data_IF_856226612910
#
_entry.id   IF_856226612910
#
_cell.length_a   1.000
_cell.length_b   1.000
_cell.length_c   1.000
_cell.angle_alpha   90.00
_cell.angle_beta   90.00
_cell.angle_gamma   90.00
#
_symmetry.space_group_name_H-M   'P 1'
#
loop_
_entity.id
_entity.type
_entity.pdbx_description
1 polymer ?
#
# COMPACT_ATOMS: atom_id res chain seq x y z
N UNK A 1 -28.21 -6.18 0.50
CA UNK A 1 -28.92 -7.71 -0.77
C UNK A 1 -29.04 -8.52 0.17
N UNK A 2 -28.49 -9.13 1.12
CA UNK A 2 -28.23 -10.77 1.22
C UNK A 2 -28.75 -10.41 2.84
N UNK A 3 -29.21 -9.11 3.24
CA UNK A 3 -29.79 -9.34 4.64
C UNK A 3 -31.26 -9.05 5.24
N UNK A 4 -32.09 -9.67 3.75
CA UNK A 4 -33.34 -10.03 3.62
C UNK A 4 -33.48 -11.41 4.63
N UNK A 5 -34.97 -11.28 5.77
CA UNK A 5 -35.24 -12.78 6.21
C UNK A 5 -35.57 -13.51 5.26
N UNK A 6 -36.18 -13.51 3.93
CA UNK A 6 -36.53 -14.04 3.38
C UNK A 6 -35.16 -15.05 2.02
N UNK A 7 -34.19 -14.59 2.16
CA UNK A 7 -32.97 -15.44 1.12
C UNK A 7 -32.00 -15.50 2.52
N UNK A 8 -32.24 -15.64 3.45
CA UNK A 8 -31.42 -16.12 5.07
C UNK A 8 -31.20 -17.88 4.25
N UNK A 9 -31.68 -18.96 4.12
CA UNK A 9 -30.83 -19.82 3.62
C UNK A 9 -30.05 -19.98 2.37
N UNK A 10 -30.61 -19.40 1.77
CA UNK A 10 -30.00 -19.17 0.23
C UNK A 10 -28.40 -18.09 0.68
N UNK A 11 -27.96 -17.70 1.52
CA UNK A 11 -26.77 -17.21 1.97
C UNK A 11 -25.81 -18.15 2.23
N UNK A 12 -26.14 -19.23 2.94
CA UNK A 12 -24.91 -20.59 3.12
C UNK A 12 -24.46 -21.20 1.26
N UNK A 13 -25.40 -20.94 0.44
CA UNK A 13 -25.11 -21.51 -0.68
C UNK A 13 -24.35 -20.21 -2.20
N UNK A 14 -25.07 -19.02 -1.76
CA UNK A 14 -24.29 -18.12 -2.54
C UNK A 14 -23.18 -17.19 -2.02
N UNK A 15 -22.78 -17.65 -1.01
CA UNK A 15 -21.79 -16.34 -0.01
C UNK A 15 -20.55 -17.41 -0.81
N UNK A 16 -20.66 -18.76 -0.84
CA UNK A 16 -18.73 -18.93 -1.16
C UNK A 16 -18.74 -19.47 -2.66
N UNK A 17 -19.50 -19.03 -3.17
CA UNK A 17 -19.90 -18.67 -4.87
C UNK A 17 -19.34 -17.30 -5.32
N UNK A 18 -19.80 -16.49 -4.39
CA UNK A 18 -19.35 -15.28 -4.33
C UNK A 18 -18.24 -15.06 -3.70
N UNK A 19 -17.68 -15.65 -3.04
CA UNK A 19 -16.39 -15.53 -2.25
C UNK A 19 -15.36 -16.16 -3.46
N UNK A 20 -15.83 -16.96 -4.27
CA UNK A 20 -14.60 -17.77 -5.06
C UNK A 20 -14.74 -17.07 -6.08
N UNK A 21 -15.96 -16.18 -6.54
CA UNK A 21 -15.53 -15.21 -7.47
C UNK A 21 -14.47 -14.24 -7.14
N UNK A 22 -15.38 -13.73 -5.97
CA UNK A 22 -13.95 -12.47 -5.65
C UNK A 22 -12.27 -12.56 -5.39
N UNK A 23 -12.86 -14.18 -4.81
CA UNK A 23 -10.92 -14.66 -4.76
C UNK A 23 -9.87 -14.43 -6.27
N UNK A 24 -10.89 -14.89 -7.05
CA UNK A 24 -10.38 -14.96 -8.27
C UNK A 24 -10.53 -13.47 -9.35
N UNK A 25 -10.95 -12.63 -9.07
CA UNK A 25 -11.25 -11.25 -9.50
C UNK A 25 -10.11 -10.98 -8.75
N UNK A 26 -9.68 -10.78 -7.34
CA UNK A 26 -8.21 -10.10 -6.49
C UNK A 26 -7.40 -11.10 -6.94
N UNK A 27 -7.33 -12.30 -7.46
CA UNK A 27 -5.81 -12.84 -8.12
C UNK A 27 -5.47 -12.60 -9.54
N UNK A 28 -6.45 -11.90 -10.15
CA UNK A 28 -6.35 -11.47 -11.35
C UNK A 28 -6.14 -9.98 -11.18
N UNK A 29 -5.87 -9.48 -9.84
CA UNK A 29 -5.36 -7.89 -10.12
C UNK A 29 -4.68 -7.81 -9.44
N UNK A 30 -3.90 -8.81 -8.74
CA UNK A 30 -3.13 -8.41 -7.07
C UNK A 30 -1.89 -9.95 -7.30
N UNK A 31 -0.48 -9.57 -7.70
CA UNK A 31 0.02 -10.36 -8.08
C UNK A 31 0.84 -11.30 -6.28
N UNK A 32 -0.01 -10.96 -5.21
CA UNK A 32 0.52 -11.25 -3.85
C UNK A 32 -0.48 -11.95 -3.36
N UNK A 33 0.07 -13.14 -2.51
CA UNK A 33 -1.60 -13.88 -1.36
C UNK A 33 -2.15 -12.39 -0.61
N UNK A 34 -3.29 -13.28 -0.67
CA UNK A 34 -4.23 -12.36 -0.40
C UNK A 34 -4.76 -13.34 0.67
N UNK A 35 -5.52 -12.79 2.00
CA UNK A 35 -6.47 -13.40 2.33
C UNK A 35 -7.53 -12.65 2.59
N UNK A 36 -9.09 -13.15 2.42
CA UNK A 36 -10.20 -12.44 2.70
C UNK A 36 -10.78 -12.63 3.84
N UNK A 37 -10.94 -11.60 4.32
CA UNK A 37 -11.44 -11.35 6.26
C UNK A 37 -12.85 -10.89 5.72
N UNK A 38 -14.41 -11.35 6.51
CA UNK A 38 -15.03 -10.58 6.98
C UNK A 38 -14.87 -9.81 8.06
N UNK A 39 -15.38 -8.97 7.68
CA UNK A 39 -15.02 -7.78 9.01
C UNK A 39 -16.70 -6.64 9.10
N UNK A 40 -16.84 -5.92 9.89
CA UNK A 40 -17.59 -4.73 9.93
C UNK A 40 -17.32 -3.50 9.76
N UNK A 41 -18.19 -3.10 8.53
CA UNK A 41 -17.79 -1.49 8.11
C UNK A 41 -17.67 -0.16 8.87
N UNK A 42 -16.70 0.48 9.42
CA UNK A 42 -17.60 1.41 10.32
C UNK A 42 -17.91 2.46 10.21
N UNK A 43 -18.01 2.89 9.12
CA UNK A 43 -19.05 4.03 8.43
C UNK A 43 -20.75 3.16 8.63
N UNK A 44 -20.94 2.11 7.81
CA UNK A 44 -22.33 2.22 7.97
C UNK A 44 -22.72 0.69 8.95
N UNK A 45 -21.53 0.10 9.43
CA UNK A 45 -21.75 -1.50 10.29
C UNK A 45 -22.26 -2.19 9.42
N UNK A 46 -22.21 -2.42 8.30
CA UNK A 46 -22.29 -3.30 6.93
C UNK A 46 -21.53 -4.34 6.80
N UNK A 47 -21.99 -5.32 6.96
CA UNK A 47 -20.42 -6.81 6.62
C UNK A 47 -19.91 -6.64 5.46
N UNK A 48 -18.82 -6.24 5.17
CA UNK A 48 -17.55 -5.91 4.09
C UNK A 48 -16.84 -6.95 4.25
N UNK A 49 -15.72 -7.36 3.15
CA UNK A 49 -15.37 -8.34 2.48
C UNK A 49 -14.30 -7.85 2.58
N UNK A 50 -12.68 -7.47 3.55
CA UNK A 50 -11.64 -6.87 3.16
C UNK A 50 -10.85 -7.78 2.76
N UNK A 51 -9.48 -7.87 1.65
CA UNK A 51 -8.94 -8.21 1.49
C UNK A 51 -7.56 -7.78 2.17
N UNK A 52 -6.72 -8.74 2.70
CA UNK A 52 -5.74 -8.28 3.69
C UNK A 52 -4.32 -8.93 2.72
N UNK A 53 -3.40 -8.21 2.60
CA UNK A 53 -2.42 -8.70 2.18
C UNK A 53 -1.71 -9.53 3.25
N UNK A 54 -0.83 -10.93 3.04
CA UNK A 54 0.11 -11.30 4.21
C UNK A 54 1.15 -10.42 4.89
N UNK A 55 0.94 -10.64 6.26
CA UNK A 55 2.05 -10.46 7.28
C UNK A 55 3.40 -9.77 6.34
N UNK A 56 3.67 -8.79 6.56
CA UNK A 56 5.79 -8.87 5.66
C UNK A 56 6.18 -7.64 7.27
N UNK A 57 7.45 -8.17 7.19
CA UNK A 57 7.95 -7.76 8.57
C UNK A 57 8.44 -5.88 7.68
N UNK A 58 8.49 -5.18 8.53
CA UNK A 58 8.57 -4.12 8.23
C UNK A 58 9.92 -3.73 8.24
N UNK A 59 10.59 -4.39 8.96
CA UNK A 59 12.31 -4.23 8.86
C UNK A 59 12.94 -5.41 8.27
N UNK A 60 13.76 -5.57 7.07
CA UNK A 60 14.41 -5.82 6.39
C UNK A 60 15.97 -5.80 6.35
N UNK A 61 17.12 -6.98 6.37
CA UNK A 61 18.23 -7.20 6.12
C UNK A 61 18.67 -6.70 4.97
N UNK A 62 19.73 -5.46 4.53
CA UNK A 62 19.80 -5.69 3.59
C UNK A 62 20.46 -6.34 2.76
N UNK A 63 20.61 -7.27 1.45
CA UNK A 63 21.15 -8.43 1.26
C UNK A 63 22.45 -8.20 1.27
N UNK A 64 23.69 -6.90 0.76
CA UNK A 64 24.62 -6.93 0.56
C UNK A 64 25.30 -6.60 2.12
N UNK A 65 25.04 -5.48 2.55
CA UNK A 65 25.44 -4.81 3.60
C UNK A 65 25.07 -5.67 4.78
N UNK A 66 23.94 -6.58 5.11
CA UNK A 66 23.39 -6.52 6.20
C UNK A 66 22.42 -5.69 7.33
N UNK A 67 23.01 -4.17 6.86
CA UNK A 67 22.13 -3.46 7.62
C UNK A 67 20.78 -3.49 7.72
N UNK A 68 19.48 -3.33 9.21
CA UNK A 68 18.16 -3.44 9.10
C UNK A 68 18.18 -2.07 8.05
N UNK A 69 16.93 -2.06 7.49
CA UNK A 69 16.21 -1.02 6.29
C UNK A 69 14.68 -1.65 7.12
N UNK A 70 14.50 0.00 6.80
CA UNK A 70 12.78 0.34 6.56
C UNK A 70 12.22 -0.33 5.56
N UNK A 71 11.65 -1.44 5.53
CA UNK A 71 10.92 -1.98 4.11
C UNK A 71 9.88 -1.82 3.96
N UNK A 72 9.14 -0.73 4.44
CA UNK A 72 7.69 -0.33 4.76
C UNK A 72 7.01 0.74 4.26
N UNK A 73 6.07 0.18 3.49
CA UNK A 73 4.96 1.23 3.11
C UNK A 73 4.21 1.79 3.34
N UNK A 74 3.88 1.97 4.53
CA UNK A 74 2.75 2.60 5.45
C UNK A 74 2.64 4.02 5.74
N UNK A 75 3.55 4.21 5.04
CA UNK A 75 3.75 6.23 5.79
C UNK A 75 3.15 6.82 3.71
N UNK A 76 3.34 6.12 2.91
CA UNK A 76 2.69 6.30 1.52
C UNK A 76 1.22 5.59 1.30
N UNK A 77 1.20 4.33 1.87
CA UNK A 77 0.04 3.27 1.49
C UNK A 77 -1.32 4.05 2.41
N UNK A 78 -0.73 4.02 4.00
CA UNK A 78 -1.85 4.09 4.72
C UNK A 78 -2.49 5.28 4.36
N UNK A 79 -4.54 5.04 4.68
CA UNK A 79 -5.91 5.61 4.04
C UNK A 79 -5.71 6.96 4.86
N UNK A 80 -5.30 6.93 5.73
CA UNK A 80 -5.41 8.11 7.17
C UNK A 80 -4.30 9.15 6.85
N UNK A 81 -2.99 8.63 6.85
CA UNK A 81 -2.03 9.96 6.25
C UNK A 81 -2.71 10.50 5.18
N UNK A 82 -2.91 9.69 3.95
CA UNK A 82 -3.10 10.24 3.04
C UNK A 82 -4.36 10.97 2.96
N UNK A 83 -5.39 10.97 3.67
CA UNK A 83 -6.74 11.86 4.26
C UNK A 83 -5.65 13.44 4.76
N UNK A 84 -4.74 12.79 5.79
CA UNK A 84 -4.32 13.95 6.14
C UNK A 84 -3.28 15.41 5.07
N UNK A 85 -2.95 14.25 4.68
CA UNK A 85 -1.37 14.98 3.94
C UNK A 85 -3.28 15.66 2.95
N UNK A 86 -3.95 15.61 2.09
CA UNK A 86 -4.74 15.72 1.37
C UNK A 86 -5.24 17.51 1.59
N UNK A 87 -5.77 17.35 3.20
CA UNK A 87 -5.89 18.62 3.89
C UNK A 87 -4.77 20.12 3.91
N UNK A 88 -3.77 19.37 3.37
CA UNK A 88 -2.56 20.58 3.69
C UNK A 88 -2.21 20.74 1.78
N UNK A 89 -1.85 19.43 0.96
CA UNK A 89 -1.30 19.55 -0.35
C UNK A 89 -2.55 19.72 -1.85
N UNK A 90 -3.37 19.41 -0.88
CA UNK A 90 -5.16 19.32 -1.70
C UNK A 90 -5.24 17.45 -2.49
N UNK A 91 -7.06 16.94 -2.85
CA UNK A 91 -6.29 16.30 -3.19
C UNK A 91 -5.90 15.86 -4.23
N UNK A 92 -5.23 14.36 -4.17
CA UNK A 92 -4.88 14.00 -5.45
C UNK A 92 -5.86 14.08 -6.69
N UNK A 93 -5.42 14.60 -7.34
CA UNK A 93 -6.63 14.34 -8.86
C UNK A 93 -6.60 12.77 -9.18
N UNK A 94 -7.51 11.95 -8.84
CA UNK A 94 -7.21 10.50 -8.56
C UNK A 94 -8.01 10.26 -10.44
N UNK A 95 -8.61 11.02 -11.04
CA UNK A 95 -8.80 11.13 -12.16
C UNK A 95 -7.94 10.49 -13.35
N UNK A 96 -6.86 10.78 -13.01
CA UNK A 96 -5.35 10.70 -13.74
C UNK A 96 -4.68 9.58 -13.06
N UNK A 97 -4.90 9.15 -12.13
CA UNK A 97 -3.84 7.97 -11.54
C UNK A 97 -4.37 6.89 -11.70
N UNK A 98 -3.28 5.86 -12.19
CA UNK A 98 -3.61 4.57 -12.83
C UNK A 98 -4.44 3.61 -11.50
N UNK A 99 -4.97 3.17 -11.76
CA UNK A 99 -6.00 1.65 -10.81
C UNK A 99 -5.55 1.14 -9.85
N UNK A 100 -3.57 1.19 -9.80
CA UNK A 100 -2.31 1.04 -8.71
C UNK A 100 -3.05 1.77 -8.04
N UNK A 101 -3.12 3.33 -7.95
CA UNK A 101 -2.77 4.34 -7.03
C UNK A 101 -4.18 4.28 -6.14
N UNK A 102 -5.51 3.82 -6.56
CA UNK A 102 -6.36 3.63 -5.86
C UNK A 102 -6.64 2.29 -5.11
N UNK A 103 -6.19 1.59 -5.16
CA UNK A 103 -5.89 0.02 -4.13
C UNK A 103 -4.97 0.31 -2.96
N UNK A 104 -4.35 1.55 -3.55
CA UNK A 104 -3.00 1.97 -2.55
C UNK A 104 -3.38 2.47 -1.32
N UNK A 105 -4.57 3.37 -0.87
CA UNK A 105 -5.29 3.36 0.40
C UNK A 105 -5.48 2.38 1.21
N UNK A 106 -4.33 1.91 2.00
CA UNK A 106 -5.09 0.83 2.62
C UNK A 106 -5.09 0.82 4.08
N UNK A 107 -5.82 0.73 5.29
CA UNK A 107 -5.51 -0.03 5.99
C UNK A 107 -4.53 -0.94 7.01
N UNK A 108 -3.45 -0.16 8.14
CA UNK A 108 -2.66 -0.45 8.27
C UNK A 108 -3.19 -1.79 9.50
N UNK A 109 -2.74 -2.90 9.93
CA UNK A 109 -2.64 -3.85 11.43
C UNK A 109 -1.45 -3.80 11.64
N UNK A 110 -1.23 -4.09 12.62
CA UNK A 110 -0.61 -5.18 13.27
C UNK A 110 -0.75 -6.94 13.41
N UNK A 111 -0.12 -7.39 12.96
CA UNK A 111 0.24 -8.74 12.16
C UNK A 111 0.31 -9.78 13.62
N UNK A 112 0.17 -9.33 14.47
CA UNK A 112 -0.12 -10.79 16.04
C UNK A 112 -1.54 -10.27 16.46
N UNK A 113 -1.62 -8.96 16.71
CA UNK A 113 -2.95 -8.60 17.25
C UNK A 113 -4.38 -8.54 16.69
N UNK A 114 -3.57 -8.32 15.68
CA UNK A 114 -5.21 -7.75 14.17
C UNK A 114 -5.18 -6.69 14.62
N UNK A 115 -4.76 -5.79 15.46
CA UNK A 115 -5.02 -4.38 15.87
C UNK A 115 -5.03 -3.14 14.85
N UNK A 116 -5.49 -2.54 14.52
CA UNK A 116 -5.44 -1.43 13.33
C UNK A 116 -4.65 -0.72 14.31
N UNK A 117 -3.25 -0.07 13.17
CA UNK A 117 -1.97 0.80 13.76
C UNK A 117 -2.80 1.82 14.44
N UNK A 118 -2.25 2.63 14.86
CA UNK A 118 -3.02 3.50 15.73
C UNK A 118 -2.27 5.09 14.79
N UNK A 119 -3.11 6.01 15.20
CA UNK A 119 -3.39 7.45 14.93
C UNK A 119 -1.86 7.93 15.17
N UNK A 120 -1.45 8.19 16.25
CA UNK A 120 0.04 8.38 16.80
C UNK A 120 0.82 7.59 16.30
N UNK A 121 0.92 6.42 16.70
CA UNK A 121 2.25 5.92 15.41
C UNK A 121 2.19 5.76 13.87
N UNK A 122 0.95 5.89 13.22
CA UNK A 122 1.31 6.75 11.76
C UNK A 122 1.68 7.86 11.71
N UNK A 123 1.46 8.91 12.47
CA UNK A 123 1.89 10.08 12.79
C UNK A 123 2.84 10.12 12.75
N UNK A 124 3.91 9.59 14.03
CA UNK A 124 5.10 9.11 14.03
C UNK A 124 6.01 8.96 12.80
N UNK A 125 5.91 7.64 12.22
CA UNK A 125 6.06 7.50 10.88
C UNK A 125 6.49 7.97 9.99
N UNK A 126 5.57 9.06 9.62
CA UNK A 126 5.61 10.15 8.97
C UNK A 126 6.27 11.08 9.49
N UNK A 127 5.84 11.72 10.72
CA UNK A 127 6.92 12.43 11.41
C UNK A 127 8.15 12.07 10.94
N UNK A 128 8.85 10.49 11.66
CA UNK A 128 10.32 10.81 10.95
C UNK A 128 10.86 10.18 9.79
N UNK A 129 9.91 10.05 8.54
CA UNK A 129 10.26 9.61 7.00
C UNK A 129 10.25 11.64 6.67
N UNK A 130 9.07 12.23 6.93
CA UNK A 130 9.33 13.64 6.67
C UNK A 130 10.56 14.41 6.87
N UNK A 131 10.75 13.91 8.11
CA UNK A 131 12.32 14.75 8.50
C UNK A 131 13.59 13.97 7.63
N UNK A 132 13.75 12.99 7.04
CA UNK A 132 14.76 12.65 6.44
C UNK A 132 14.51 12.41 5.27
N UNK A 133 13.24 12.66 4.77
CA UNK A 133 13.29 13.48 3.00
C UNK A 133 14.12 14.69 2.73
N UNK A 134 15.01 14.11 1.61
CA UNK A 134 15.92 14.99 0.82
C UNK A 134 15.16 14.72 -1.03
N UNK A 135 15.14 16.34 -0.69
CA UNK A 135 14.20 16.88 -2.14
C UNK A 135 15.35 16.55 -3.17
N UNK A 136 15.41 16.42 -4.26
CA UNK A 136 16.16 16.27 -5.51
C UNK A 136 14.96 16.99 -6.39
N UNK A 137 15.37 18.34 -6.99
CA UNK A 137 15.18 19.20 -7.89
C UNK A 137 15.88 18.82 -9.20
N UNK A 138 15.50 17.86 -9.66
CA UNK A 138 16.28 16.97 -11.26
C UNK A 138 15.66 18.15 -12.59
N UNK A 139 16.47 17.73 -13.21
CA UNK A 139 16.81 19.02 -14.49
C UNK A 139 16.66 17.92 -15.64
N UNK A 140 16.47 18.46 -16.81
CA UNK A 140 16.42 17.73 -18.03
C UNK A 140 17.87 16.86 -18.22
N UNK A 141 17.91 16.20 -18.31
CA UNK A 141 19.27 14.48 -18.67
C UNK A 141 19.72 14.39 -16.91
N UNK A 142 19.16 14.66 -16.21
CA UNK A 142 19.90 13.91 -15.20
C UNK A 142 19.19 12.60 -14.62
N UNK A 143 19.71 11.99 -13.98
CA UNK A 143 19.61 10.49 -13.33
C UNK A 143 19.99 10.52 -12.24
N UNK A 144 18.69 9.93 -11.76
CA UNK A 144 19.04 9.00 -10.20
C UNK A 144 19.20 7.39 -9.79
N UNK A 145 20.03 7.42 -9.72
CA UNK A 145 20.48 5.77 -9.03
C UNK A 145 20.06 5.72 -7.61
N UNK A 146 18.94 4.56 -7.48
CA UNK A 146 18.77 4.37 -6.40
C UNK A 146 18.57 2.76 -6.04
N UNK A 147 19.38 2.52 -4.58
CA UNK A 147 19.28 1.29 -4.43
C UNK A 147 18.02 1.10 -3.23
N UNK A 148 16.99 0.30 -3.64
CA UNK A 148 15.81 0.21 -3.79
C UNK A 148 15.70 -0.93 -1.95
N UNK A 149 16.36 -1.28 -1.76
CA UNK A 149 16.77 -2.27 -0.35
C UNK A 149 16.48 -0.78 0.65
N UNK A 150 16.91 0.75 0.46
CA UNK A 150 17.80 1.32 1.37
C UNK A 150 16.93 2.88 1.42
N UNK A 151 16.08 2.64 0.37
CA UNK A 151 15.41 4.37 -0.07
C UNK A 151 14.03 3.98 -0.61
N UNK A 152 13.19 4.93 0.38
CA UNK A 152 11.67 5.08 0.03
C UNK A 152 11.84 5.98 -0.97
N UNK A 153 11.01 6.16 -1.81
CA UNK A 153 11.19 7.32 -3.18
C UNK A 153 9.49 7.86 -3.06
N UNK A 154 9.46 8.99 -3.48
CA UNK A 154 7.48 9.14 -4.43
C UNK A 154 8.11 10.46 -5.07
N UNK A 155 7.25 11.67 -5.15
CA UNK A 155 6.92 12.39 -5.81
C UNK A 155 6.43 13.76 -5.05
N UNK A 156 7.01 14.83 -4.96
CA UNK A 156 6.75 15.96 -4.37
C UNK A 156 5.41 16.38 -5.15
N UNK A 157 3.99 17.03 -4.72
CA UNK A 157 3.49 17.91 -5.07
C UNK A 157 3.82 18.51 -6.50
N UNK A 158 3.02 18.82 -7.81
CA UNK A 158 3.65 19.71 -8.64
C UNK A 158 2.77 20.19 -9.56
N UNK A 159 2.67 21.00 -10.82
CA UNK A 159 1.94 22.20 -11.60
C UNK A 159 2.42 21.71 -12.59
N UNK A 160 1.49 21.52 -14.03
CA UNK A 160 1.94 21.20 -15.14
C UNK A 160 2.48 20.23 -15.75
N UNK A 161 3.24 19.80 -17.09
CA UNK A 161 3.35 18.76 -17.23
C UNK A 161 5.04 18.13 -17.36
N UNK A 162 5.20 16.93 -16.74
CA UNK A 162 6.26 16.42 -16.06
C UNK A 162 6.32 15.27 -16.49
N UNK A 163 7.47 14.61 -17.48
CA UNK A 163 7.92 13.62 -17.70
C UNK A 163 8.78 12.92 -17.57
N UNK A 164 8.48 11.52 -16.80
CA UNK A 164 10.18 10.88 -16.27
C UNK A 164 10.42 9.04 -16.68
N UNK A 165 11.00 9.24 -16.84
CA UNK A 165 11.41 7.55 -17.53
C UNK A 165 12.04 6.96 -16.57
N UNK A 166 11.43 5.69 -16.27
CA UNK A 166 12.16 4.65 -15.20
C UNK A 166 12.40 3.31 -15.20
N UNK A 167 13.64 2.40 -15.18
CA UNK A 167 13.74 1.55 -15.16
C UNK A 167 14.28 0.85 -14.00
N UNK A 168 13.83 -0.68 -14.17
CA UNK A 168 13.92 -1.82 -12.97
C UNK A 168 15.48 -2.52 -13.21
N UNK A 169 16.21 -2.25 -12.00
CA UNK A 169 17.64 -3.64 -12.55
C UNK A 169 17.11 -4.69 -11.61
N UNK A 170 16.95 -6.05 -12.13
CA UNK A 170 16.86 -7.28 -11.97
C UNK A 170 18.30 -7.40 -10.69
N UNK A 171 17.94 -7.90 -9.39
CA UNK A 171 18.49 -8.02 -8.18
C UNK A 171 19.96 -8.44 -9.03
N UNK A 172 21.08 -7.68 -8.97
CA UNK A 172 22.62 -8.39 -9.57
C UNK A 172 22.67 -9.82 -8.50
N UNK A 173 23.25 -10.75 -8.87
CA UNK A 173 23.79 -12.02 -8.67
C UNK A 173 24.90 -11.35 -7.65
N UNK A 174 24.77 -11.12 -6.26
CA UNK A 174 25.74 -10.61 -5.85
C UNK A 174 26.97 -11.49 -5.48
N UNK A 175 26.76 -12.72 -5.50
CA UNK A 175 27.91 -13.62 -5.53
C UNK A 175 28.73 -14.06 -6.55
N UNK A 176 28.42 -12.99 -7.72
CA UNK A 176 28.82 -12.84 -9.10
C UNK A 176 29.97 -11.90 -9.14
N UNK A 177 29.35 -10.91 -8.39
CA UNK A 177 30.21 -9.61 -8.21
C UNK A 177 32.07 -9.77 -7.52
N UNK A 178 32.62 -9.39 -8.54
CA UNK A 178 34.33 -9.67 -7.83
C UNK A 178 34.51 -9.14 -6.84
#
# INVERSE_FOLDING_TARGET
>A
FLDSPALGWAKDFLLPVVESLMRFAVKMKVDFETELVWSTSDYDKERILQVRAQPQPPVLKHPVTGTPVWFFNVHSHSAWLREERSKTYGNENLSEATGASRINRTDCYYADTDEQLTQEDLAYVDKVVMKDIIKVKMQQGDVVLLDNYSVQHGRWPFEGTRKHAVTWFKQPRYSEIP
#
